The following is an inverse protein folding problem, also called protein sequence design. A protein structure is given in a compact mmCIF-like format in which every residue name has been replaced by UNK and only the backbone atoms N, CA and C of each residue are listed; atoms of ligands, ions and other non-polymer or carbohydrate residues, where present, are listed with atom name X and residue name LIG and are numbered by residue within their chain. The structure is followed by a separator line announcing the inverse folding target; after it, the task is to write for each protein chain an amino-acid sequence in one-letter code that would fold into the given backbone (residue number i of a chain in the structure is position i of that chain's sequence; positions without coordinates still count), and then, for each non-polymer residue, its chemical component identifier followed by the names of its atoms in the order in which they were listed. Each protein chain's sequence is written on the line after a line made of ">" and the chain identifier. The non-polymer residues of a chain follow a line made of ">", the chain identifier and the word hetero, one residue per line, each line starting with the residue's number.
data_IF_452803859886
#
_entry.id   IF_452803859886
#
_cell.length_a   1.000
_cell.length_b   1.000
_cell.length_c   1.000
_cell.angle_alpha   90.00
_cell.angle_beta   90.00
_cell.angle_gamma   90.00
#
_symmetry.space_group_name_H-M   'P 1'
#
loop_
_entity.id
_entity.type
_entity.pdbx_description
1 polymer ?
#
# COMPACT_ATOMS: atom_id res chain seq x y z
N UNK A 1 -26.89 -3.96 18.81
CA UNK A 1 -25.31 -4.34 18.55
C UNK A 1 -24.69 -4.33 17.43
N UNK A 2 -24.01 -2.98 16.84
CA UNK A 2 -23.29 -3.50 15.38
C UNK A 2 -22.35 -4.78 15.77
N UNK A 3 -22.63 -5.79 15.12
CA UNK A 3 -21.23 -7.09 15.86
C UNK A 3 -20.37 -6.63 14.48
N UNK A 4 -19.18 -6.60 14.88
CA UNK A 4 -17.71 -6.84 14.21
C UNK A 4 -17.30 -8.00 13.48
N UNK A 5 -16.82 -7.99 12.56
CA UNK A 5 -16.11 -9.56 11.87
C UNK A 5 -14.54 -8.76 11.24
N UNK A 6 -13.46 -9.45 11.69
CA UNK A 6 -12.39 -9.97 11.01
C UNK A 6 -12.71 -9.90 9.62
N UNK A 7 -12.04 -9.29 8.97
CA UNK A 7 -12.09 -9.56 7.30
C UNK A 7 -10.53 -10.22 6.69
N UNK A 8 -10.10 -8.86 7.13
CA UNK A 8 -8.55 -8.75 6.53
C UNK A 8 -7.62 -8.39 7.60
N UNK A 9 -6.27 -8.81 7.63
CA UNK A 9 -5.14 -8.38 8.35
C UNK A 9 -4.23 -7.56 7.43
N UNK A 10 -3.47 -6.54 8.01
CA UNK A 10 -2.43 -6.08 7.76
C UNK A 10 -1.24 -7.12 7.64
N UNK A 11 -0.63 -7.44 6.53
CA UNK A 11 0.83 -9.01 6.50
C UNK A 11 1.84 -8.16 6.08
N UNK A 12 2.83 -8.52 6.25
CA UNK A 12 4.24 -8.51 5.58
C UNK A 12 4.90 -10.09 5.38
N UNK A 13 6.39 -10.35 5.00
CA UNK A 13 6.75 -10.90 4.96
C UNK A 13 7.44 -12.04 5.45
N UNK A 14 7.25 -13.30 5.93
CA UNK A 14 7.75 -14.24 6.85
C UNK A 14 9.69 -13.90 7.06
N UNK A 15 10.21 -13.81 7.90
CA UNK A 15 11.49 -13.54 8.23
C UNK A 15 12.37 -14.74 8.16
N UNK A 16 11.47 -16.05 7.77
CA UNK A 16 12.22 -17.40 7.17
C UNK A 16 12.85 -17.35 6.23
N UNK A 17 12.48 -16.64 4.86
CA UNK A 17 12.84 -17.35 4.14
C UNK A 17 13.67 -15.94 3.75
N UNK A 18 15.09 -16.08 3.60
CA UNK A 18 16.24 -14.80 3.13
C UNK A 18 15.46 -13.97 2.42
N UNK A 19 15.26 -13.14 2.83
CA UNK A 19 13.97 -11.77 2.82
C UNK A 19 14.37 -11.85 0.98
N UNK A 20 13.75 -12.06 -0.09
CA UNK A 20 13.35 -11.71 -1.31
C UNK A 20 12.90 -10.41 -1.34
N UNK A 21 13.83 -9.52 -0.86
CA UNK A 21 13.40 -8.15 -1.39
C UNK A 21 12.87 -7.79 -2.64
N UNK A 22 12.37 -8.84 -3.77
CA UNK A 22 11.60 -8.86 -4.88
C UNK A 22 10.44 -8.94 -4.56
N UNK A 23 9.60 -9.47 -3.31
CA UNK A 23 7.89 -9.45 -3.45
C UNK A 23 7.98 -8.09 -2.41
N UNK A 24 8.97 -7.88 -1.61
CA UNK A 24 8.10 -6.30 -0.55
C UNK A 24 7.20 -5.38 -0.99
N UNK A 25 7.04 -4.96 -2.70
CA UNK A 25 6.11 -4.49 -3.42
C UNK A 25 4.98 -5.01 -3.33
N UNK A 26 4.70 -6.20 -3.03
CA UNK A 26 3.29 -6.48 -2.89
C UNK A 26 2.74 -6.24 -0.97
N UNK A 27 3.48 -5.57 -0.48
CA UNK A 27 2.96 -5.80 1.12
C UNK A 27 3.38 -3.97 1.44
N UNK A 28 4.58 -3.66 0.97
CA UNK A 28 4.47 -2.05 1.09
C UNK A 28 5.44 -1.54 0.21
N UNK A 29 5.33 -0.20 -0.17
CA UNK A 29 5.92 0.97 -1.12
C UNK A 29 6.83 2.18 -0.29
N UNK A 30 7.66 2.50 -0.39
CA UNK A 30 8.22 3.73 0.10
C UNK A 30 7.27 4.35 -0.67
N UNK A 31 6.73 5.65 0.15
CA UNK A 31 5.74 6.45 -0.56
C UNK A 31 6.18 7.31 -1.61
N UNK A 32 6.29 7.02 -2.61
CA UNK A 32 6.47 7.89 -3.59
C UNK A 32 5.37 8.35 -4.07
N UNK A 33 4.75 9.89 -3.41
CA UNK A 33 3.64 10.69 -4.25
C UNK A 33 3.31 10.12 -5.63
N UNK A 34 2.46 9.75 -5.60
CA UNK A 34 2.52 9.86 -7.80
C UNK A 34 2.63 10.98 -8.18
N UNK A 35 3.95 11.59 -8.70
CA UNK A 35 3.87 12.29 -9.73
C UNK A 35 3.20 11.33 -10.78
N UNK A 36 1.74 11.92 -10.82
CA UNK A 36 0.87 11.67 -12.13
C UNK A 36 1.54 11.55 -13.01
N UNK A 37 2.87 10.56 -13.61
CA UNK A 37 3.36 10.72 -15.03
C UNK A 37 2.68 10.14 -15.77
N UNK A 38 1.84 11.26 -16.68
CA UNK A 38 0.91 9.90 -17.66
C UNK A 38 1.37 9.29 -18.47
N UNK A 39 3.21 9.35 -18.77
CA UNK A 39 4.38 8.81 -19.11
C UNK A 39 4.11 7.32 -18.76
N UNK A 40 3.37 6.78 -17.32
CA UNK A 40 3.99 5.67 -17.21
C UNK A 40 2.67 4.85 -17.36
N UNK A 41 1.77 5.56 -17.66
CA UNK A 41 0.19 4.58 -18.27
C UNK A 41 -0.05 5.32 -19.93
N UNK A 42 1.07 5.88 -20.81
CA UNK A 42 1.08 5.55 -22.20
C UNK A 42 1.51 4.83 -22.56
N UNK A 43 0.50 3.50 -23.31
CA UNK A 43 1.05 2.31 -24.16
C UNK A 43 2.11 2.85 -25.17
N UNK A 44 1.87 4.40 -25.82
CA UNK A 44 2.69 4.44 -26.83
C UNK A 44 4.15 4.68 -26.33
N UNK A 45 4.52 5.34 -25.32
CA UNK A 45 5.80 6.07 -24.23
C UNK A 45 6.19 4.70 -24.10
N UNK A 46 5.71 3.70 -23.41
CA UNK A 46 6.32 2.28 -23.29
C UNK A 46 5.87 1.57 -23.94
N UNK A 47 6.31 1.81 -25.55
CA UNK A 47 6.43 0.60 -26.58
C UNK A 47 7.73 1.40 -27.68
N UNK A 48 8.42 2.43 -27.20
CA UNK A 48 9.60 2.78 -28.25
C UNK A 48 10.27 1.35 -28.52
N UNK A 49 10.39 1.61 -30.12
CA UNK A 49 10.67 -0.04 -30.13
C UNK A 49 12.56 0.43 -30.16
N UNK A 50 12.82 -0.69 -29.49
CA UNK A 50 14.44 -0.46 -29.17
C UNK A 50 14.66 -1.17 -30.59
N UNK A 51 16.04 -0.27 -30.98
CA UNK A 51 16.61 -0.34 -32.69
C UNK A 51 17.84 -1.66 -32.08
N UNK A 52 17.72 -3.00 -32.34
CA UNK A 52 18.47 -3.58 -32.01
C UNK A 52 19.38 -4.45 -33.10
N UNK A 53 20.16 -4.12 -33.63
CA UNK A 53 21.64 -4.34 -34.89
C UNK A 53 21.57 -6.06 -34.61
N UNK A 54 20.58 -6.81 -34.94
CA UNK A 54 20.72 -7.82 -35.63
C UNK A 54 21.91 -9.16 -34.50
N UNK A 55 20.78 -9.82 -33.63
CA UNK A 55 21.20 -11.06 -32.91
C UNK A 55 19.66 -11.47 -33.20
N UNK A 56 19.60 -13.04 -33.74
CA UNK A 56 18.64 -14.24 -34.01
C UNK A 56 18.30 -14.41 -32.68
N UNK A 57 16.79 -14.26 -32.77
CA UNK A 57 15.75 -14.73 -32.19
C UNK A 57 15.62 -14.80 -30.56
N UNK A 58 16.42 -14.29 -29.67
CA UNK A 58 15.83 -13.78 -28.11
C UNK A 58 15.69 -12.81 -28.13
N UNK A 59 14.26 -12.48 -28.23
CA UNK A 59 13.66 -11.24 -27.04
C UNK A 59 14.28 -11.19 -25.85
N UNK A 60 15.30 -10.01 -25.49
CA UNK A 60 15.80 -9.50 -24.13
C UNK A 60 15.22 -8.76 -23.45
N UNK A 61 14.49 -8.79 -22.86
CA UNK A 61 13.77 -7.93 -21.63
C UNK A 61 14.86 -7.08 -21.52
N UNK A 62 14.70 -6.01 -21.38
CA UNK A 62 15.51 -5.07 -20.81
C UNK A 62 15.57 -5.32 -19.11
N UNK A 63 16.25 -5.86 -18.36
CA UNK A 63 16.21 -5.92 -16.97
C UNK A 63 15.77 -4.75 -16.64
N UNK A 64 14.60 -4.08 -15.88
CA UNK A 64 14.27 -2.66 -15.00
C UNK A 64 14.71 -3.24 -13.70
N UNK A 65 15.67 -2.34 -13.47
CA UNK A 65 16.06 -2.44 -11.94
C UNK A 65 15.25 -2.49 -11.03
N UNK A 66 14.98 -3.22 -10.26
CA UNK A 66 13.78 -3.48 -8.96
C UNK A 66 14.27 -2.26 -8.05
N UNK A 67 12.74 -1.68 -7.79
CA UNK A 67 13.44 -0.12 -6.74
C UNK A 67 13.61 -0.96 -5.63
N UNK A 68 14.95 -0.33 -4.81
CA UNK A 68 15.06 -0.37 -3.85
C UNK A 68 14.79 0.44 -2.49
N UNK A 69 14.05 -0.80 -1.91
CA UNK A 69 13.17 -0.09 -0.20
C UNK A 69 14.37 0.04 0.87
N UNK A 70 14.07 1.40 0.57
CA UNK A 70 15.00 1.83 1.71
C UNK A 70 14.10 2.95 3.22
N UNK A 71 13.14 3.06 2.71
CA UNK A 71 12.16 3.39 3.90
C UNK A 71 11.61 2.56 5.07
N UNK A 72 11.72 1.24 4.67
CA UNK A 72 10.94 0.45 5.74
C UNK A 72 12.04 -0.40 5.80
N UNK A 73 11.52 -1.57 7.42
CA UNK A 73 12.15 -2.80 7.23
C UNK A 73 10.90 -3.34 7.76
N UNK A 74 10.69 -4.89 7.96
CA UNK A 74 10.25 -5.51 8.26
C UNK A 74 10.67 -6.67 9.79
N UNK A 75 9.89 -6.00 10.48
CA UNK A 75 10.10 -6.67 11.73
C UNK A 75 9.28 -8.21 12.21
N UNK A 76 8.03 -8.48 11.83
CA UNK A 76 7.68 -9.46 12.00
C UNK A 76 6.27 -9.62 10.94
N UNK A 77 5.30 -11.07 10.37
CA UNK A 77 4.58 -10.37 9.68
C UNK A 77 3.42 -9.82 10.05
N UNK A 78 3.64 -9.13 10.77
CA UNK A 78 2.33 -8.23 11.34
C UNK A 78 3.13 -6.95 11.94
N UNK A 79 4.15 -6.58 11.53
CA UNK A 79 4.77 -5.50 12.11
C UNK A 79 5.77 -5.01 11.05
N UNK A 80 6.03 -3.96 10.72
CA UNK A 80 7.29 -2.88 9.93
C UNK A 80 7.70 -1.63 11.20
N UNK A 81 8.96 -1.67 10.80
CA UNK A 81 9.37 -0.40 11.15
C UNK A 81 9.83 0.66 10.25
N UNK A 82 9.23 1.92 10.28
CA UNK A 82 9.34 2.87 9.29
C UNK A 82 10.61 3.60 9.63
N UNK A 83 11.24 3.95 8.45
CA UNK A 83 12.75 5.48 9.21
C UNK A 83 13.02 6.60 9.65
N UNK A 84 13.14 7.17 10.44
CA UNK A 84 12.92 8.67 10.21
C UNK A 84 12.81 9.54 8.85
N UNK A 85 11.56 10.50 9.19
CA UNK A 85 11.57 11.24 7.35
C UNK A 85 11.02 10.41 6.62
N UNK A 86 10.95 9.08 6.71
CA UNK A 86 10.12 8.33 5.74
C UNK A 86 9.06 8.02 6.07
N UNK A 87 8.21 7.61 4.55
CA UNK A 87 6.70 7.36 4.53
C UNK A 87 6.72 6.29 3.78
N UNK A 88 5.88 5.56 4.13
CA UNK A 88 5.25 4.02 3.21
C UNK A 88 3.84 3.93 3.43
N UNK A 89 3.86 3.40 2.37
CA UNK A 89 2.15 3.15 1.82
C UNK A 89 1.95 2.22 1.91
N UNK A 90 1.14 1.11 2.39
CA UNK A 90 0.32 0.06 2.21
C UNK A 90 -0.88 -0.10 1.19
N UNK A 91 -1.04 0.97 0.06
CA UNK A 91 -1.35 0.80 -1.13
C UNK A 91 -0.36 -0.72 -2.40
N UNK A 92 -1.29 -1.98 -1.56
CA UNK A 92 -0.57 -2.96 -2.41
C UNK A 92 -1.31 -4.15 -1.98
N UNK A 93 -0.80 -4.96 -3.25
CA UNK A 93 -1.76 -6.23 -3.32
C UNK A 93 -2.49 -6.50 -2.15
N UNK A 94 -1.64 -7.11 -0.92
CA UNK A 94 -1.57 -8.02 0.36
C UNK A 94 -2.76 -6.97 1.35
N UNK A 95 -2.44 -5.69 1.39
CA UNK A 95 -2.35 -4.39 2.38
C UNK A 95 -3.91 -3.72 1.80
N UNK A 96 -4.10 -3.16 0.80
CA UNK A 96 -5.27 -2.35 -0.22
C UNK A 96 -6.30 -3.25 0.37
N UNK A 97 -7.46 -3.03 1.09
CA UNK A 97 -8.92 -3.06 1.39
C UNK A 97 -9.24 -3.14 0.17
N UNK A 98 -9.96 -4.26 -0.77
CA UNK A 98 -10.74 -4.05 -2.00
C UNK A 98 -12.15 -3.35 -1.29
N UNK A 99 -12.05 -2.48 -1.16
CA UNK A 99 -14.19 -2.02 -0.76
C UNK A 99 -14.66 -2.15 -1.41
N UNK A 100 -14.26 -2.14 -3.11
CA UNK A 100 -15.14 -1.99 -4.08
C UNK A 100 -16.18 -3.59 -4.18
N UNK A 101 -15.49 -4.58 -3.98
CA UNK A 101 -15.22 -5.51 -4.07
C UNK A 101 -16.60 -6.24 -2.64
N UNK A 102 -16.28 -5.84 -1.72
CA UNK A 102 -16.79 -5.86 -0.80
C UNK A 102 -18.56 -5.26 -0.83
N UNK A 103 -18.22 -4.32 -0.82
CA UNK A 103 -19.50 -3.33 -1.33
C UNK A 103 -20.55 -4.09 -2.42
N UNK A 104 -20.00 -4.55 -3.22
CA UNK A 104 -20.73 -5.09 -4.24
C UNK A 104 -21.16 -6.62 -3.81
N UNK A 105 -20.45 -7.47 -3.33
CA UNK A 105 -20.78 -8.80 -2.92
C UNK A 105 -21.09 -9.25 -1.80
N UNK A 106 -21.10 -8.30 -0.94
CA UNK A 106 -21.57 -8.74 0.24
C UNK A 106 -22.57 -7.47 1.09
N UNK A 107 -23.16 -7.73 1.94
CA UNK A 107 -23.92 -6.71 2.92
C UNK A 107 -23.29 -5.93 3.73
N UNK A 108 -21.68 -6.09 3.79
CA UNK A 108 -21.15 -4.91 4.11
C UNK A 108 -21.41 -3.10 3.89
N UNK A 109 -21.69 -2.79 4.77
CA UNK A 109 -21.77 -1.39 4.89
C UNK A 109 -20.58 -0.19 5.23
N UNK A 110 -20.12 -0.66 6.23
CA UNK A 110 -18.86 -0.28 6.87
C UNK A 110 -17.59 -1.16 6.63
N UNK A 111 -16.22 -0.87 6.90
CA UNK A 111 -15.27 -1.49 7.32
C UNK A 111 -14.51 -0.53 8.30
N UNK A 112 -13.91 -1.31 9.61
CA UNK A 112 -13.26 -0.35 10.50
C UNK A 112 -11.74 -1.02 10.42
N UNK A 113 -10.45 -0.18 10.44
CA UNK A 113 -9.26 -0.33 10.48
C UNK A 113 -8.49 -0.14 11.82
N UNK A 114 -8.18 -0.85 12.30
CA UNK A 114 -7.68 -0.90 13.78
C UNK A 114 -5.91 -1.55 13.71
N UNK A 115 -5.30 -0.81 14.02
CA UNK A 115 -3.96 -0.47 13.95
C UNK A 115 -3.16 0.07 15.50
N UNK A 116 -2.08 -0.28 15.67
CA UNK A 116 -0.75 0.42 16.41
C UNK A 116 0.20 0.52 16.39
N UNK A 117 0.32 2.24 16.62
CA UNK A 117 1.60 2.52 15.86
C UNK A 117 2.33 2.95 17.09
N UNK A 118 3.43 3.55 17.23
CA UNK A 118 4.48 3.67 18.18
C UNK A 118 5.83 4.67 17.43
N UNK A 119 6.08 5.70 18.21
CA UNK A 119 7.28 6.71 17.97
C UNK A 119 6.52 8.08 17.29
N UNK A 120 6.77 8.87 16.32
CA UNK A 120 6.30 10.29 15.81
C UNK A 120 6.08 10.44 14.64
N UNK A 121 4.70 10.82 13.91
CA UNK A 121 4.20 11.05 12.46
C UNK A 121 2.86 11.17 12.83
N UNK A 122 2.59 10.55 11.41
CA UNK A 122 0.73 10.70 10.77
C UNK A 122 0.32 9.90 10.46
N UNK A 123 -0.31 9.00 10.63
CA UNK A 123 -0.88 8.16 9.57
C UNK A 123 -2.41 8.49 9.25
N UNK A 124 -2.43 8.15 7.67
CA UNK A 124 -3.09 8.49 6.93
C UNK A 124 -4.36 7.56 6.23
N UNK A 125 -5.57 7.70 6.24
CA UNK A 125 -5.86 6.73 5.49
C UNK A 125 -6.33 7.27 4.12
N UNK A 126 -6.90 6.22 3.10
CA UNK A 126 -6.56 6.55 1.59
C UNK A 126 -7.83 6.11 1.18
N UNK A 127 -8.41 6.06 -0.20
CA UNK A 127 -9.57 5.54 -0.84
C UNK A 127 -8.94 6.05 -1.92
N UNK A 128 -9.06 4.50 -2.68
CA UNK A 128 -9.67 4.82 -4.35
C UNK A 128 -11.22 4.69 -5.08
N UNK A 129 -11.56 5.50 -6.35
CA UNK A 129 -12.76 4.84 -6.86
C UNK A 129 -11.94 4.00 -8.25
N UNK A 130 -13.55 3.64 -9.09
CA UNK A 130 -13.39 2.75 -9.98
C UNK A 130 -11.84 2.76 -10.97
N UNK A 131 -12.32 4.27 -10.96
CA UNK A 131 -11.07 4.85 -12.21
C UNK A 131 -9.90 4.94 -11.56
N UNK A 132 -9.54 4.62 -10.77
CA UNK A 132 -7.96 4.96 -9.51
C UNK A 132 -7.59 6.57 -9.07
N UNK A 133 -8.63 7.10 -9.44
CA UNK A 133 -8.67 8.32 -8.89
C UNK A 133 -8.86 8.42 -7.46
N UNK A 134 -7.60 9.22 -6.54
CA UNK A 134 -7.28 8.56 -4.95
C UNK A 134 -7.65 10.02 -4.12
N UNK A 135 -8.16 9.64 -3.32
CA UNK A 135 -8.44 10.82 -1.89
C UNK A 135 -8.55 10.54 -0.20
N UNK A 136 -7.94 11.08 0.35
CA UNK A 136 -7.66 11.05 2.25
C UNK A 136 -8.82 11.24 2.22
N UNK A 137 -9.28 10.06 3.28
CA UNK A 137 -10.53 9.68 4.12
C UNK A 137 -10.46 10.53 5.66
N UNK A 138 -9.06 10.26 6.00
CA UNK A 138 -8.87 10.30 7.73
C UNK A 138 -7.66 10.42 7.68
N UNK A 139 -6.85 11.42 8.77
CA UNK A 139 -6.29 12.05 9.18
C UNK A 139 -5.41 11.97 10.58
N UNK A 140 -4.53 11.11 11.34
CA UNK A 140 -3.94 11.93 12.72
C UNK A 140 -2.92 11.90 13.26
N UNK A 141 -2.19 13.10 13.47
CA UNK A 141 -1.12 12.77 14.25
C UNK A 141 -1.08 11.87 15.33
N UNK A 142 0.24 11.43 15.78
CA UNK A 142 0.39 10.42 16.52
C UNK A 142 2.00 10.87 17.14
N UNK A 143 2.12 10.61 18.94
CA UNK A 143 3.50 10.39 19.58
C UNK A 143 3.67 9.67 20.64
N UNK A 144 4.32 9.20 20.53
CA UNK A 144 4.53 7.73 21.65
C UNK A 144 3.32 6.52 20.91
N UNK A 145 3.17 5.76 22.36
CA UNK A 145 2.35 4.42 21.45
C UNK A 145 1.08 5.34 21.31
N UNK A 146 0.05 4.78 20.40
CA UNK A 146 -1.01 5.24 20.05
C UNK A 146 -1.89 3.81 19.41
N UNK A 147 -2.91 3.71 19.28
CA UNK A 147 -4.13 2.88 18.66
C UNK A 147 -4.99 3.48 18.04
N UNK A 148 -5.11 3.01 17.15
CA UNK A 148 -6.57 4.13 16.26
C UNK A 148 -7.24 2.51 15.39
N UNK A 149 -8.63 3.30 15.37
CA UNK A 149 -9.63 2.17 14.87
C UNK A 149 -10.72 2.91 14.34
N UNK A 150 -10.71 3.84 12.97
CA UNK A 150 -11.58 4.70 12.44
C UNK A 150 -12.30 3.60 11.38
N UNK A 151 -13.69 4.11 11.54
CA UNK A 151 -14.71 3.61 10.47
C UNK A 151 -14.68 4.09 9.11
N UNK A 152 -15.27 2.90 8.19
CA UNK A 152 -15.16 4.43 6.91
C UNK A 152 -17.13 3.35 6.31
N UNK A 153 -17.51 4.09 5.79
CA UNK A 153 -18.81 3.66 4.68
C UNK A 153 -18.18 3.23 3.47
N UNK A 154 -18.85 2.23 3.13
CA UNK A 154 -18.14 1.43 1.64
C UNK A 154 -19.19 1.16 0.85
N UNK A 155 -20.72 1.25 1.27
CA UNK A 155 -22.11 1.31 0.27
C UNK A 155 -22.10 2.37 -1.11
N UNK A 156 -21.39 3.56 -1.34
CA UNK A 156 -20.89 3.74 -2.38
C UNK A 156 -19.91 3.37 -3.07
N UNK A 157 -19.35 2.47 -2.93
CA UNK A 157 -17.74 1.95 -3.60
C UNK A 157 -18.24 0.84 -4.63
N UNK A 158 -19.73 0.44 -4.95
CA UNK A 158 -20.16 -0.82 -5.67
C UNK A 158 -19.44 -0.68 -7.26
N UNK A 159 -19.07 0.47 -7.94
CA UNK A 159 -18.37 0.22 -8.83
C UNK A 159 -17.07 0.23 -8.36
N UNK A 160 -16.10 0.10 -7.76
CA UNK A 160 -14.88 -0.11 -7.75
C UNK A 160 -14.07 0.52 -6.71
N UNK A 161 -13.23 0.27 -6.30
CA UNK A 161 -11.94 0.92 -5.11
C UNK A 161 -11.19 -0.02 -4.08
N UNK A 162 -10.44 0.85 -3.98
CA UNK A 162 -9.44 0.34 -2.40
C UNK A 162 -9.57 1.26 -1.41
N UNK A 163 -9.48 0.95 -0.56
CA UNK A 163 -8.91 1.67 1.14
C UNK A 163 -7.61 0.92 1.56
N UNK A 164 -6.38 1.87 1.78
CA UNK A 164 -5.19 1.51 2.38
C UNK A 164 -4.85 2.84 3.58
N UNK A 165 -3.82 2.33 4.09
CA UNK A 165 -3.28 3.13 5.44
C UNK A 165 -1.73 3.90 4.83
N UNK A 166 -1.30 4.52 4.98
CA UNK A 166 -0.12 5.56 5.16
C UNK A 166 0.28 5.90 6.29
N UNK A 167 1.59 5.84 6.31
CA UNK A 167 2.55 6.30 7.46
C UNK A 167 3.49 7.04 7.22
N UNK A 168 2.99 8.14 7.50
CA UNK A 168 4.69 9.55 7.29
C UNK A 168 5.38 9.51 8.69
N UNK A 169 6.67 9.16 9.06
CA UNK A 169 7.74 8.84 10.37
C UNK A 169 8.16 10.31 10.32
N UNK A 170 8.40 10.85 11.78
CA UNK A 170 8.85 12.11 11.73
C UNK A 170 10.36 11.37 12.37
N UNK A 171 9.89 10.34 13.41
CA UNK A 171 11.10 9.74 13.95
C UNK A 171 10.96 8.52 13.49
N UNK A 172 12.11 7.46 14.25
CA UNK A 172 11.74 5.81 13.97
C UNK A 172 10.71 5.21 14.57
N UNK A 173 9.73 5.09 13.55
CA UNK A 173 8.37 4.58 13.93
C UNK A 173 7.75 3.21 13.55
N UNK A 174 7.09 2.20 14.51
CA UNK A 174 6.61 0.89 14.26
C UNK A 174 5.03 1.24 13.80
N UNK A 175 4.66 -0.09 13.23
CA UNK A 175 3.07 0.28 12.58
C UNK A 175 3.07 -1.61 13.45
N UNK A 176 1.72 -1.68 13.58
CA UNK A 176 1.34 -3.34 13.89
C UNK A 176 0.48 -3.28 13.73
N UNK A 177 -0.39 -4.30 12.96
CA UNK A 177 -2.02 -4.44 12.25
C UNK A 177 -2.39 -6.31 13.30
#
# INVERSE_FOLDING_TARGET
>A
MTEWEDAARIVFPASDRGADLSILPLYALDWTHPVQKKELFDPALAARPLSLPSLQGRRAFQAVPLPTFNGFWVGSRRMIGVNPGRAVSLCTFFNAFPAGYWARFTDAKSVRLSFAVSGKGVVEVWKSDAAGRDSRLWREPFEGDASFSPAFGIGGMAEGGYLWLDIHAEEASILGG
#
